data_IF_428354840700
#
_entry.id   IF_428354840700
#
_cell.length_a   1.000
_cell.length_b   1.000
_cell.length_c   1.000
_cell.angle_alpha   90.00
_cell.angle_beta   90.00
_cell.angle_gamma   90.00
#
_symmetry.space_group_name_H-M   'P 1'
#
loop_
_entity.id
_entity.type
_entity.pdbx_description
1 polymer ?
#
# COMPACT_ATOMS: atom_id res chain seq x y z
N UNK A 1 -3.53 1.17 -13.42
CA UNK A 1 -2.47 1.82 -13.92
C UNK A 1 -1.58 2.08 -12.86
N UNK A 2 -1.67 2.38 -11.71
CA UNK A 2 -1.35 3.11 -10.66
C UNK A 2 -0.55 1.57 -9.55
N UNK A 3 -1.06 0.61 -10.06
CA UNK A 3 -0.54 -1.16 -9.36
C UNK A 3 1.38 -0.90 -10.33
N UNK A 4 0.84 -1.12 -11.35
CA UNK A 4 1.92 -1.40 -12.48
C UNK A 4 2.96 -0.32 -12.43
N UNK A 5 2.31 1.15 -12.40
CA UNK A 5 3.23 2.20 -12.67
C UNK A 5 4.12 2.45 -11.30
N UNK A 6 3.62 2.05 -10.15
CA UNK A 6 4.31 2.25 -8.71
C UNK A 6 4.89 1.21 -8.22
N UNK A 7 4.65 0.00 -8.89
CA UNK A 7 4.87 -1.06 -8.41
C UNK A 7 6.76 -1.08 -9.40
N UNK A 8 6.30 -0.76 -10.92
CA UNK A 8 8.11 -0.93 -11.19
C UNK A 8 8.34 0.51 -10.80
N UNK A 9 8.36 1.66 -9.98
CA UNK A 9 8.96 2.47 -9.96
C UNK A 9 9.54 2.00 -8.42
N UNK A 10 8.57 1.30 -7.42
CA UNK A 10 9.21 0.72 -6.24
C UNK A 10 10.30 -0.49 -6.58
N UNK A 11 10.22 -1.18 -7.15
CA UNK A 11 11.13 -2.17 -7.19
C UNK A 11 12.25 -1.88 -8.23
N UNK A 12 12.19 -1.36 -9.30
CA UNK A 12 13.69 -0.44 -10.08
C UNK A 12 14.38 0.19 -8.96
N UNK A 13 13.90 0.74 -7.85
CA UNK A 13 14.55 1.81 -7.10
C UNK A 13 15.16 1.12 -5.40
N UNK A 14 14.14 0.23 -5.25
CA UNK A 14 14.26 -1.21 -4.12
C UNK A 14 16.02 -1.75 -4.44
N UNK A 15 15.63 -2.53 -5.92
CA UNK A 15 16.43 -3.46 -6.15
C UNK A 15 17.89 -2.68 -6.71
N UNK A 16 17.77 -1.27 -7.04
CA UNK A 16 19.37 -0.78 -7.57
C UNK A 16 19.69 -0.23 -5.94
N UNK A 17 19.01 0.16 -5.15
CA UNK A 17 19.05 0.68 -3.65
C UNK A 17 20.37 -0.58 -2.56
N UNK A 18 19.80 -1.85 -3.16
CA UNK A 18 19.64 -2.76 -2.32
C UNK A 18 20.97 -3.60 -2.80
N UNK A 19 21.03 -3.63 -3.90
CA UNK A 19 22.36 -4.39 -4.85
C UNK A 19 23.54 -3.56 -4.19
N UNK A 20 23.70 -2.43 -5.29
CA UNK A 20 24.65 -1.52 -5.25
C UNK A 20 25.17 -0.76 -3.74
N UNK A 21 23.97 -0.75 -2.85
CA UNK A 21 24.84 -0.72 -1.33
C UNK A 21 25.19 -1.78 -0.86
N UNK A 22 24.44 -2.84 -0.42
CA UNK A 22 24.24 -4.01 0.44
C UNK A 22 25.41 -4.91 -0.15
N UNK A 23 25.31 -5.22 -1.58
CA UNK A 23 26.04 -6.16 -2.02
C UNK A 23 27.68 -5.76 -2.77
N UNK A 24 27.04 -4.40 -3.23
CA UNK A 24 28.56 -3.49 -4.01
C UNK A 24 29.58 -3.16 -3.05
N UNK A 25 29.23 -1.90 -2.33
CA UNK A 25 29.52 -0.94 -1.80
C UNK A 25 29.38 -1.29 -0.20
N UNK A 26 28.93 -2.45 0.21
CA UNK A 26 29.17 -2.87 1.65
C UNK A 26 28.82 -1.93 2.73
N UNK A 27 27.31 -1.28 2.09
CA UNK A 27 27.34 -0.10 3.13
C UNK A 27 25.63 -0.58 3.46
N UNK A 28 24.99 0.10 4.79
CA UNK A 28 23.60 -0.29 5.75
C UNK A 28 22.80 -0.32 4.34
N UNK A 29 21.45 -0.81 4.94
CA UNK A 29 20.30 -0.86 4.37
C UNK A 29 19.95 0.60 4.50
N UNK A 30 19.18 1.32 3.75
CA UNK A 30 18.56 2.80 4.05
C UNK A 30 19.42 3.47 4.51
N UNK A 31 21.23 3.42 3.89
CA UNK A 31 22.27 4.57 4.82
C UNK A 31 21.83 5.86 3.42
N UNK A 32 22.06 6.87 4.28
CA UNK A 32 21.63 8.19 3.74
C UNK A 32 22.71 8.78 2.52
N UNK A 33 23.82 7.89 2.21
CA UNK A 33 24.79 8.39 1.04
C UNK A 33 24.22 7.22 0.43
N UNK A 34 23.73 6.55 0.16
CA UNK A 34 23.13 5.92 -1.18
C UNK A 34 21.95 6.40 -1.67
N UNK A 35 21.90 7.18 -2.56
CA UNK A 35 21.61 8.17 -3.35
C UNK A 35 20.08 7.68 -3.66
N UNK A 36 20.06 6.18 -4.13
CA UNK A 36 18.93 5.44 -4.58
C UNK A 36 17.42 5.66 -3.31
N UNK A 37 18.06 5.56 -2.15
CA UNK A 37 17.34 5.56 -1.07
C UNK A 37 16.10 6.42 -0.82
N UNK A 38 16.33 7.22 -1.49
CA UNK A 38 15.25 8.73 -1.16
C UNK A 38 14.62 7.60 -2.40
N UNK A 39 14.57 7.64 -3.83
CA UNK A 39 13.76 6.76 -4.91
C UNK A 39 12.68 5.42 -4.17
N UNK A 40 13.91 4.59 -3.30
CA UNK A 40 13.17 3.21 -2.70
C UNK A 40 11.80 4.14 -1.77
N UNK A 41 12.06 4.67 -0.73
CA UNK A 41 11.12 5.09 0.25
C UNK A 41 10.21 5.84 -0.53
N UNK A 42 10.11 6.65 -1.16
CA UNK A 42 9.68 7.15 -2.24
C UNK A 42 8.74 6.01 -3.22
N UNK A 43 9.12 5.24 -3.42
CA UNK A 43 8.66 3.65 -4.19
C UNK A 43 7.66 3.16 -3.05
N UNK A 44 7.97 2.93 -1.94
CA UNK A 44 6.99 2.37 -0.60
C UNK A 44 5.71 3.32 -0.97
N UNK A 45 5.81 4.17 -0.81
CA UNK A 45 4.45 5.34 -0.74
C UNK A 45 3.50 4.95 -1.82
N UNK A 46 4.57 5.17 -3.30
CA UNK A 46 3.74 5.40 -4.06
C UNK A 46 3.55 3.50 -4.71
N UNK A 47 3.74 2.70 -5.08
CA UNK A 47 3.61 1.50 -5.68
C UNK A 47 2.55 0.72 -4.22
N UNK A 48 3.45 0.23 -3.01
CA UNK A 48 3.14 -0.38 -2.16
C UNK A 48 1.60 0.33 -1.28
N UNK A 49 1.72 1.51 -1.08
CA UNK A 49 0.39 1.98 -0.48
C UNK A 49 -0.47 2.94 -1.21
N UNK A 50 -0.31 3.46 -2.53
CA UNK A 50 -0.89 4.09 -3.51
C UNK A 50 -1.47 3.09 -4.57
N UNK A 51 -0.76 2.21 -4.97
CA UNK A 51 -1.06 1.07 -5.53
C UNK A 51 -1.77 0.04 -5.42
N UNK A 52 -1.74 -0.43 -4.16
CA UNK A 52 -2.38 -1.54 -3.31
C UNK A 52 -4.21 -0.94 -3.14
N UNK A 53 -4.23 0.34 -2.51
CA UNK A 53 -4.72 0.90 -2.45
C UNK A 53 -6.31 1.11 -3.76
N UNK A 54 -5.49 1.40 -4.68
CA UNK A 54 -5.97 1.25 -6.08
C UNK A 54 -6.69 0.19 -6.12
N UNK A 55 -5.84 -0.62 -6.22
CA UNK A 55 -6.60 -2.32 -6.06
C UNK A 55 -6.85 -2.69 -5.37
N UNK A 56 -7.56 -2.52 -4.07
CA UNK A 56 -8.19 -2.82 -3.12
C UNK A 56 -9.99 -2.11 -3.37
N UNK A 57 -10.03 -0.83 -3.82
CA UNK A 57 -10.77 -0.14 -4.44
C UNK A 57 -11.25 -0.72 -5.64
N UNK A 58 -10.39 -0.52 -6.86
CA UNK A 58 -11.12 -1.88 -7.79
C UNK A 58 -11.64 -2.86 -7.48
N UNK A 59 -11.40 -4.14 -6.67
CA UNK A 59 -11.70 -5.26 -6.20
C UNK A 59 -13.16 -4.74 -5.65
N UNK A 60 -12.87 -3.98 -4.58
CA UNK A 60 -14.32 -3.98 -3.70
C UNK A 60 -15.37 -3.40 -4.43
N UNK A 61 -15.51 -2.20 -5.53
CA UNK A 61 -16.19 -1.51 -6.39
C UNK A 61 -16.64 -2.68 -7.09
N UNK A 62 -15.89 -3.37 -8.06
CA UNK A 62 -15.92 -4.45 -8.84
C UNK A 62 -17.15 -5.82 -8.23
N UNK A 63 -16.51 -5.72 -6.90
CA UNK A 63 -17.39 -6.99 -6.98
C UNK A 63 -18.75 -6.64 -6.44
N UNK A 64 -19.36 -5.34 -5.98
CA UNK A 64 -20.06 -4.97 -5.30
C UNK A 64 -21.35 -5.02 -7.15
N UNK A 65 -20.64 -3.94 -8.21
CA UNK A 65 -20.75 -3.89 -9.40
C UNK A 65 -21.04 -5.26 -10.14
N UNK A 66 -20.63 -6.21 -9.69
CA UNK A 66 -20.61 -8.20 -10.59
C UNK A 66 -22.19 -8.77 -9.73
N UNK A 67 -22.18 -8.48 -8.22
CA UNK A 67 -23.23 -9.09 -7.91
C UNK A 67 -24.93 -7.92 -8.28
N UNK A 68 -24.54 -6.59 -7.91
CA UNK A 68 -25.36 -6.00 -8.71
C UNK A 68 -26.13 -6.09 -9.96
N UNK A 69 -25.38 -6.49 -11.19
CA UNK A 69 -25.64 -6.85 -12.30
C UNK A 69 -26.06 -7.87 -12.28
N UNK A 70 -25.31 -8.95 -11.36
CA UNK A 70 -26.75 -10.34 -11.68
C UNK A 70 -28.10 -10.18 -11.20
N UNK A 71 -28.35 -9.17 -10.43
CA UNK A 71 -29.48 -9.11 -9.88
C UNK A 71 -30.58 -8.88 -11.12
N UNK A 72 -30.58 -8.23 -12.55
CA UNK A 72 -31.24 -8.14 -13.18
C UNK A 72 -31.86 -6.72 -12.87
N UNK A 73 -33.15 -6.50 -13.38
CA UNK A 73 -34.15 -5.60 -13.67
C UNK A 73 -34.51 -4.95 -11.56
N UNK A 74 -34.31 -6.08 -10.73
CA UNK A 74 -35.10 -5.63 -9.58
C UNK A 74 -34.11 -4.94 -8.59
N UNK A 75 -34.84 -3.94 -8.81
CA UNK A 75 -33.98 -2.66 -7.58
C UNK A 75 -33.67 -3.41 -6.01
N UNK A 76 -34.90 -3.36 -5.39
CA UNK A 76 -34.63 -4.84 -3.88
C UNK A 76 -33.33 -5.26 -4.25
N UNK A 77 -33.15 -6.28 -5.23
CA UNK A 77 -32.21 -7.11 -5.47
C UNK A 77 -30.65 -6.39 -5.86
N UNK A 78 -30.73 -5.09 -6.43
CA UNK A 78 -29.58 -4.77 -6.79
C UNK A 78 -29.21 -3.91 -5.49
N UNK A 79 -30.17 -3.41 -4.78
CA UNK A 79 -29.61 -2.72 -3.04
C UNK A 79 -29.13 -3.77 -2.37
N UNK A 80 -29.21 -5.32 -2.29
CA UNK A 80 -28.58 -5.96 -1.69
C UNK A 80 -27.11 -5.98 -1.41
N UNK A 81 -26.18 -5.88 -2.00
CA UNK A 81 -24.70 -6.08 -2.23
C UNK A 81 -24.26 -4.53 -1.67
N UNK A 82 -25.00 -3.23 -2.28
CA UNK A 82 -24.89 -2.21 -1.82
C UNK A 82 -24.65 -2.05 -0.16
N UNK A 83 -25.81 -2.67 0.50
CA UNK A 83 -26.09 -2.71 2.01
C UNK A 83 -25.15 -3.74 2.68
N UNK A 84 -25.05 -5.09 1.82
CA UNK A 84 -23.91 -6.04 2.28
C UNK A 84 -22.28 -4.78 2.82
N UNK A 85 -22.18 -4.36 1.68
CA UNK A 85 -20.77 -3.43 1.89
C UNK A 85 -20.68 -2.75 3.04
N UNK A 86 -21.81 -1.82 3.03
CA UNK A 86 -22.41 -1.19 4.22
C UNK A 86 -21.88 -1.58 5.85
N UNK A 87 -23.04 -2.59 5.87
CA UNK A 87 -22.74 -3.38 6.84
C UNK A 87 -21.03 -3.70 7.05
N UNK A 88 -20.70 -4.45 6.40
CA UNK A 88 -19.15 -4.63 6.37
C UNK A 88 -18.11 -3.55 6.69
N UNK A 89 -18.67 -2.33 5.95
CA UNK A 89 -17.73 -1.25 6.13
C UNK A 89 -18.07 -0.55 7.63
N UNK A 90 -19.19 -0.58 8.41
CA UNK A 90 -19.60 -0.42 9.88
C UNK A 90 -18.54 -1.70 10.62
N UNK A 91 -18.65 -3.05 10.37
CA UNK A 91 -18.40 -3.99 10.76
C UNK A 91 -16.62 -3.40 11.13
N UNK A 92 -15.72 -3.27 10.26
CA UNK A 92 -14.23 -3.01 9.94
C UNK A 92 -13.92 -1.74 10.70
N UNK A 93 -14.90 -0.64 10.66
CA UNK A 93 -14.70 0.37 11.71
C UNK A 93 -14.63 0.29 13.09
N UNK A 94 -15.84 -0.48 13.09
CA UNK A 94 -15.90 -1.09 14.73
C UNK A 94 -14.63 -1.94 15.33
N UNK A 95 -13.99 -3.04 14.34
CA UNK A 95 -13.06 -3.47 14.59
C UNK A 95 -12.07 -3.12 14.47
N UNK A 96 -11.38 -1.45 13.90
CA UNK A 96 -10.42 -0.99 14.06
C UNK A 96 -10.02 -0.65 15.03
N UNK A 97 -10.96 -0.22 16.03
CA UNK A 97 -10.70 0.21 17.50
C UNK A 97 -10.19 -0.90 18.78
N UNK A 98 -10.12 -1.86 18.08
CA UNK A 98 -9.54 -3.43 18.77
C UNK A 98 -8.78 -3.57 18.48
N UNK A 99 -7.72 -3.00 17.55
CA UNK A 99 -6.11 -3.53 17.12
C UNK A 99 -5.71 -2.91 18.30
N UNK A 100 -4.83 -3.73 18.15
CA UNK A 100 -3.73 -3.07 19.53
C UNK A 100 -2.51 -3.48 19.15
N UNK A 101 -1.29 -2.82 18.81
CA UNK A 101 0.04 -2.84 18.30
C UNK A 101 1.04 -2.48 19.40
N UNK A 102 1.43 -3.48 20.20
CA UNK A 102 2.70 -3.29 21.27
C UNK A 102 4.15 -2.90 20.97
N UNK A 103 4.65 -2.64 19.48
CA UNK A 103 5.87 -2.48 19.14
C UNK A 103 6.23 -1.15 19.23
N UNK A 104 7.26 -0.88 19.63
CA UNK A 104 7.95 1.00 19.48
C UNK A 104 9.29 0.69 18.14
N UNK A 105 8.81 1.27 16.79
CA UNK A 105 9.46 1.49 16.15
C UNK A 105 10.64 2.62 16.43
N UNK A 106 11.90 1.93 16.35
CA UNK A 106 13.21 2.70 16.62
C UNK A 106 13.57 3.31 15.46
N UNK A 107 13.07 4.45 14.71
CA UNK A 107 13.85 4.73 13.75
C UNK A 107 15.51 5.38 13.87
N UNK A 108 15.95 5.19 12.61
CA UNK A 108 17.35 5.54 12.72
C UNK A 108 17.80 7.14 13.21
N UNK A 109 18.72 7.29 13.96
CA UNK A 109 19.15 8.86 13.93
C UNK A 109 20.52 8.62 13.46
N UNK A 110 20.33 9.68 12.02
CA UNK A 110 21.42 10.16 11.29
C UNK A 110 21.89 11.70 11.80
N UNK A 111 22.95 11.84 12.34
CA UNK A 111 23.52 12.88 12.10
C UNK A 111 24.14 13.73 11.45
N UNK A 112 23.21 14.79 10.68
CA UNK A 112 23.28 15.40 9.59
C UNK A 112 24.53 16.74 9.83
N UNK A 113 24.89 16.74 10.81
CA UNK A 113 25.94 17.50 11.21
C UNK A 113 27.25 17.53 10.67
N UNK A 114 27.55 15.99 10.10
CA UNK A 114 29.02 15.88 9.12
C UNK A 114 28.98 15.74 7.98
N UNK A 115 27.99 16.84 7.21
CA UNK A 115 27.67 17.31 5.82
C UNK A 115 28.21 18.32 5.43
#
# INVERSE_FOLDING_TARGET
>A
FARVAGGIYTKAADVAADLVGKVEADIDEDDPHNPAVIADNVGDNVGDVAGMGADLFESFVGSILAAATLAGESSARMALPMWLAAAGLIGSFVGFFFVRTDEKGDGVKVDLSKL
#
